data_IF_497438143614
#
_entry.id   IF_497438143614
#
_cell.length_a   1.000
_cell.length_b   1.000
_cell.length_c   1.000
_cell.angle_alpha   90.00
_cell.angle_beta   90.00
_cell.angle_gamma   90.00
#
_symmetry.space_group_name_H-M   'P 1'
#
loop_
_entity.id
_entity.type
_entity.pdbx_description
1 polymer ?
#
# COMPACT_ATOMS: atom_id res chain seq x y z
N UNK A 1 20.92 61.91 36.03
CA UNK A 1 21.68 60.88 34.64
C UNK A 1 21.43 59.37 35.40
N UNK A 2 20.75 58.91 34.56
CA UNK A 2 20.54 57.65 34.87
C UNK A 2 20.78 56.56 34.74
N UNK A 3 20.75 55.61 35.73
CA UNK A 3 21.24 54.42 35.97
C UNK A 3 20.17 53.08 35.37
N UNK A 4 21.02 52.46 34.54
CA UNK A 4 19.65 51.07 34.22
C UNK A 4 20.66 49.93 33.56
N UNK A 5 20.96 48.97 34.08
CA UNK A 5 21.07 47.34 33.50
C UNK A 5 19.74 47.15 31.60
N UNK A 6 20.76 46.50 31.21
CA UNK A 6 20.41 45.50 30.88
C UNK A 6 21.24 44.68 29.75
N UNK A 7 21.18 43.50 29.72
CA UNK A 7 21.58 42.04 28.88
C UNK A 7 22.83 42.18 28.00
N UNK A 8 23.51 40.81 28.47
CA UNK A 8 24.69 40.35 27.45
C UNK A 8 23.97 39.70 26.41
N UNK A 9 23.98 39.94 25.30
CA UNK A 9 23.19 38.25 24.21
C UNK A 9 23.98 37.59 23.95
N UNK A 10 23.37 36.81 24.24
CA UNK A 10 23.50 35.27 24.20
C UNK A 10 23.20 34.50 22.53
N UNK A 11 24.26 34.31 22.49
CA UNK A 11 24.50 33.43 20.67
C UNK A 11 23.56 32.57 21.14
N UNK A 12 22.90 32.16 20.28
CA UNK A 12 21.57 31.31 20.47
C UNK A 12 22.48 30.53 18.92
N UNK A 13 23.46 29.77 18.96
CA UNK A 13 23.50 28.71 18.74
C UNK A 13 22.27 27.77 17.80
N UNK A 14 21.79 27.75 16.73
CA UNK A 14 21.09 27.21 16.08
C UNK A 14 21.49 25.97 16.18
N UNK A 15 20.86 24.81 16.81
CA UNK A 15 21.29 23.22 16.56
C UNK A 15 20.22 23.29 15.44
N UNK A 16 20.69 22.97 14.40
CA UNK A 16 19.95 22.16 13.76
C UNK A 16 19.78 20.28 13.90
N UNK A 17 18.74 20.17 14.14
CA UNK A 17 18.44 18.57 15.20
C UNK A 17 18.19 17.96 13.37
N UNK A 18 19.23 17.46 13.21
CA UNK A 18 18.91 16.48 12.00
C UNK A 18 18.49 15.27 12.69
N UNK A 19 16.68 14.75 12.21
CA UNK A 19 16.44 14.03 13.01
C UNK A 19 16.80 12.86 11.80
N UNK A 20 18.01 12.23 12.46
CA UNK A 20 18.26 11.13 11.85
C UNK A 20 16.93 10.17 11.98
N UNK A 21 16.39 9.59 11.40
CA UNK A 21 15.47 8.36 11.48
C UNK A 21 16.34 7.19 11.34
N UNK A 22 16.73 6.41 12.73
CA UNK A 22 17.24 5.65 12.91
C UNK A 22 15.76 4.47 12.89
N UNK A 23 15.84 3.96 11.83
CA UNK A 23 15.18 2.72 11.80
C UNK A 23 15.55 1.58 13.16
N UNK A 24 15.23 1.78 13.87
CA UNK A 24 15.75 0.43 14.97
C UNK A 24 14.31 -0.77 14.35
N UNK A 25 14.67 -1.66 13.86
CA UNK A 25 14.20 -2.85 13.73
C UNK A 25 14.08 -3.37 15.09
N UNK A 26 13.11 -3.33 15.71
CA UNK A 26 12.13 -4.30 16.52
C UNK A 26 12.50 -5.92 16.24
N UNK A 27 13.46 -6.52 16.40
CA UNK A 27 13.81 -8.00 16.47
C UNK A 27 12.92 -8.52 17.33
N UNK A 28 11.59 -8.60 16.62
CA UNK A 28 10.92 -9.98 17.49
C UNK A 28 11.65 -10.99 17.12
N UNK A 29 11.73 -11.62 18.22
CA UNK A 29 12.44 -13.47 17.71
C UNK A 29 11.22 -13.99 17.60
N UNK A 30 11.78 -14.16 15.76
CA UNK A 30 10.64 -15.38 15.27
C UNK A 30 11.61 -16.37 15.28
N UNK A 31 10.69 -17.60 15.82
CA UNK A 31 11.43 -19.05 15.59
C UNK A 31 11.88 -19.47 14.35
N UNK A 32 12.25 -20.37 13.91
CA UNK A 32 12.61 -20.81 12.24
C UNK A 32 11.22 -20.98 11.93
N UNK A 33 11.63 -20.17 10.59
CA UNK A 33 10.80 -20.37 9.53
C UNK A 33 9.75 -19.25 9.08
N UNK A 34 9.82 -18.36 9.22
CA UNK A 34 8.60 -17.14 9.08
C UNK A 34 9.20 -15.61 8.59
N UNK A 35 9.72 -15.79 7.14
CA UNK A 35 9.97 -14.36 6.18
C UNK A 35 8.79 -13.76 6.10
N UNK A 36 8.43 -12.63 6.69
CA UNK A 36 7.75 -12.27 6.47
C UNK A 36 7.16 -10.47 7.54
N UNK A 37 6.69 -9.46 6.91
CA UNK A 37 6.57 -8.36 7.48
C UNK A 37 5.31 -7.97 7.95
N UNK A 38 4.96 -7.20 9.43
CA UNK A 38 3.65 -6.96 9.47
C UNK A 38 3.49 -5.68 10.15
N UNK A 39 2.57 -5.35 9.90
CA UNK A 39 2.23 -3.58 10.69
C UNK A 39 1.02 -3.70 10.71
N UNK A 40 0.96 -3.90 12.72
CA UNK A 40 -0.51 -3.98 13.18
C UNK A 40 -1.22 -4.92 12.49
N UNK A 41 -2.42 -5.28 12.14
CA UNK A 41 -2.78 -6.32 11.29
C UNK A 41 -2.82 -6.72 10.00
N UNK A 42 -1.81 -6.30 9.37
CA UNK A 42 -1.22 -6.05 7.97
C UNK A 42 0.21 -7.16 7.70
N UNK A 43 0.02 -7.49 6.91
CA UNK A 43 1.17 -8.30 7.29
C UNK A 43 1.58 -8.36 5.49
N UNK A 44 2.79 -8.57 5.30
CA UNK A 44 3.32 -8.70 3.71
C UNK A 44 4.63 -9.39 3.74
N UNK A 45 4.78 -10.12 2.65
CA UNK A 45 5.73 -11.00 2.05
C UNK A 45 6.43 -10.95 1.04
N UNK A 46 7.32 -10.39 0.14
CA UNK A 46 8.22 -10.66 -0.90
C UNK A 46 8.66 -11.76 -1.35
N UNK A 47 8.34 -11.74 -2.40
CA UNK A 47 9.26 -13.12 -3.18
C UNK A 47 9.70 -12.32 -4.39
N UNK A 48 11.21 -12.66 -4.45
CA UNK A 48 12.33 -12.27 -5.14
C UNK A 48 11.98 -13.02 -6.74
N UNK A 49 11.57 -12.65 -7.62
CA UNK A 49 10.70 -13.43 -8.99
C UNK A 49 12.32 -14.07 -9.94
N UNK A 50 12.95 -13.24 -9.68
CA UNK A 50 14.44 -14.08 -10.65
C UNK A 50 14.39 -14.67 -10.77
N UNK A 51 14.10 -16.30 -9.28
CA UNK A 51 14.58 -17.24 -8.91
C UNK A 51 13.15 -18.45 -9.02
N UNK A 52 11.95 -17.89 -8.54
CA UNK A 52 11.12 -18.55 -8.71
C UNK A 52 9.60 -18.65 -9.74
N UNK A 53 9.12 -19.54 -9.53
CA UNK A 53 7.66 -19.82 -10.19
C UNK A 53 6.89 -18.80 -10.11
N UNK A 54 6.72 -17.05 -9.67
CA UNK A 54 6.32 -15.85 -9.54
C UNK A 54 6.67 -14.90 -10.76
N UNK A 55 7.51 -15.68 -11.65
CA UNK A 55 8.30 -14.56 -12.73
C UNK A 55 7.05 -14.92 -13.58
N UNK A 56 6.43 -15.68 -14.33
CA UNK A 56 4.83 -15.83 -15.17
C UNK A 56 3.84 -14.39 -14.59
N UNK A 57 4.01 -14.10 -13.42
CA UNK A 57 2.79 -13.58 -13.16
C UNK A 57 3.38 -11.85 -13.19
N UNK A 58 4.35 -11.63 -12.77
CA UNK A 58 5.20 -10.29 -12.30
C UNK A 58 5.97 -9.99 -13.49
N UNK A 59 6.73 -10.84 -14.02
CA UNK A 59 7.90 -10.82 -14.92
C UNK A 59 8.92 -10.65 -13.88
N UNK A 60 10.12 -9.71 -14.85
CA UNK A 60 10.63 -8.84 -13.97
C UNK A 60 10.79 -8.09 -12.65
N UNK A 61 9.56 -7.78 -12.50
CA UNK A 61 9.03 -7.53 -11.41
C UNK A 61 8.59 -7.58 -9.91
N UNK A 62 9.07 -7.20 -8.77
CA UNK A 62 9.25 -7.60 -7.68
C UNK A 62 7.70 -8.15 -7.18
N UNK A 63 7.54 -9.80 -6.72
CA UNK A 63 6.32 -9.90 -5.85
C UNK A 63 6.02 -9.90 -4.83
N UNK A 64 4.74 -9.06 -4.18
CA UNK A 64 4.10 -8.66 -2.63
C UNK A 64 3.61 -9.44 -2.40
N UNK A 65 3.23 -10.53 -1.72
CA UNK A 65 1.90 -10.98 -1.16
C UNK A 65 1.21 -10.43 0.33
N UNK A 66 0.30 -9.43 0.26
CA UNK A 66 -0.20 -8.51 1.45
C UNK A 66 -1.53 -9.30 2.26
N UNK A 67 -2.02 -9.24 3.27
CA UNK A 67 -3.43 -9.75 4.01
C UNK A 67 -3.30 -9.65 5.54
N UNK A 68 -4.60 -9.44 5.32
CA UNK A 68 -5.36 -8.60 7.15
C UNK A 68 -5.14 -9.73 7.56
N UNK A 69 -5.06 -10.00 8.90
CA UNK A 69 -4.67 -11.34 9.76
C UNK A 69 -6.54 -11.05 10.62
N UNK A 70 -7.32 -10.15 10.66
CA UNK A 70 -8.27 -10.16 10.70
C UNK A 70 -9.23 -10.36 9.53
N UNK A 71 -8.96 -10.98 8.56
CA UNK A 71 -9.48 -10.91 7.31
C UNK A 71 -8.99 -12.11 6.30
N UNK A 72 -9.44 -13.58 7.27
CA UNK A 72 -7.82 -14.78 6.93
C UNK A 72 -8.13 -15.26 5.21
N UNK A 73 -9.67 -14.48 4.66
CA UNK A 73 -9.35 -15.23 3.64
C UNK A 73 -9.29 -14.34 1.78
N UNK A 74 -8.71 -13.35 2.33
CA UNK A 74 -8.13 -12.15 1.28
C UNK A 74 -6.97 -11.87 1.50
N UNK A 75 -6.33 -11.87 0.35
CA UNK A 75 -5.04 -11.64 -0.08
C UNK A 75 -4.79 -10.85 -1.28
N UNK A 76 -4.05 -9.71 -0.74
CA UNK A 76 -3.46 -8.96 -1.98
C UNK A 76 -2.47 -9.24 -2.63
N UNK A 77 -1.91 -10.40 -3.94
CA UNK A 77 -0.79 -10.11 -4.99
C UNK A 77 -0.51 -8.82 -5.42
N UNK A 78 0.41 -8.31 -5.24
CA UNK A 78 1.16 -7.20 -5.79
C UNK A 78 2.18 -7.25 -6.39
N UNK A 79 2.32 -6.80 -8.32
CA UNK A 79 3.46 -6.97 -9.31
C UNK A 79 4.19 -5.09 -8.94
N UNK A 80 5.07 -4.76 -8.35
CA UNK A 80 5.81 -3.61 -8.11
C UNK A 80 6.44 -3.37 -9.31
N UNK A 81 5.68 -2.83 -9.94
CA UNK A 81 6.22 -1.77 -11.73
C UNK A 81 7.63 -1.00 -11.36
N UNK A 82 8.54 -1.57 -11.70
CA UNK A 82 9.83 -0.11 -11.17
C UNK A 82 9.81 0.69 -13.05
N UNK A 83 8.47 0.89 -12.75
CA UNK A 83 8.07 1.43 -14.54
C UNK A 83 8.01 3.48 -14.03
N UNK A 84 7.41 4.29 -14.66
CA UNK A 84 7.29 5.46 -14.56
C UNK A 84 6.02 5.62 -14.31
N UNK A 85 5.05 5.14 -14.84
CA UNK A 85 3.62 4.95 -14.67
C UNK A 85 3.67 4.00 -13.80
N UNK A 86 2.97 4.49 -12.57
CA UNK A 86 2.31 3.43 -11.14
C UNK A 86 1.27 3.05 -11.67
N UNK A 87 1.34 1.76 -12.60
CA UNK A 87 0.36 0.65 -12.97
C UNK A 87 0.87 -0.74 -12.39
N UNK A 88 1.20 -0.63 -11.15
CA UNK A 88 1.09 -1.45 -10.17
C UNK A 88 -0.02 -2.06 -10.67
N UNK A 89 0.17 -3.69 -10.94
CA UNK A 89 -0.96 -4.82 -11.11
C UNK A 89 -1.23 -5.61 -9.82
N UNK A 90 -2.68 -5.58 -8.94
CA UNK A 90 -3.02 -5.78 -7.86
C UNK A 90 -4.08 -7.27 -8.17
N UNK A 91 -3.68 -8.11 -7.28
CA UNK A 91 -5.38 -9.46 -7.67
C UNK A 91 -5.46 -9.36 -6.18
N UNK A 92 -6.81 -9.32 -6.10
CA UNK A 92 -7.20 -9.81 -4.20
C UNK A 92 -7.82 -11.40 -4.35
N UNK A 93 -6.90 -12.16 -4.00
CA UNK A 93 -7.47 -13.30 -4.29
C UNK A 93 -8.41 -13.55 -3.00
N UNK A 94 -10.00 -14.18 -3.30
CA UNK A 94 -10.58 -14.63 -2.14
C UNK A 94 -10.36 -16.01 -2.07
N UNK A 95 -9.40 -16.58 -0.88
CA UNK A 95 -9.26 -17.69 -0.91
C UNK A 95 -10.27 -19.14 -0.88
N UNK A 96 -11.44 -18.39 -0.20
CA UNK A 96 -12.45 -18.89 0.33
C UNK A 96 -13.58 -19.27 -0.74
N UNK A 97 -13.46 -18.25 -1.56
CA UNK A 97 -14.63 -18.60 -2.66
C UNK A 97 -14.15 -19.16 -3.97
N UNK A 98 -12.72 -19.01 -3.78
CA UNK A 98 -11.69 -19.31 -5.63
C UNK A 98 -12.05 -17.72 -6.05
N UNK A 99 -12.31 -17.04 -5.94
CA UNK A 99 -12.52 -15.61 -7.02
C UNK A 99 -11.51 -14.60 -6.50
N UNK A 100 -11.05 -14.32 -7.98
CA UNK A 100 -9.68 -13.18 -8.02
C UNK A 100 -10.23 -12.12 -8.82
N UNK A 101 -10.03 -11.38 -8.04
CA UNK A 101 -10.45 -9.28 -8.47
C UNK A 101 -8.90 -8.89 -8.83
N UNK A 102 -9.14 -8.11 -10.41
CA UNK A 102 -7.69 -7.45 -10.54
C UNK A 102 -8.08 -5.80 -10.54
N UNK A 103 -6.90 -5.46 -10.14
CA UNK A 103 -7.10 -4.03 -9.90
C UNK A 103 -5.77 -3.11 -9.98
N UNK A 104 -5.66 -2.33 -11.11
CA UNK A 104 -4.18 -1.21 -10.54
C UNK A 104 -4.49 -0.24 -9.43
N UNK A 105 -3.34 0.38 -9.43
CA UNK A 105 -3.18 1.48 -8.34
C UNK A 105 -1.82 0.82 -7.92
N UNK A 106 -1.10 1.66 -6.55
CA UNK A 106 -0.11 1.37 -5.94
C UNK A 106 -1.04 0.98 -4.58
N UNK A 107 -0.48 -0.62 -4.06
CA UNK A 107 -0.97 -0.98 -2.96
C UNK A 107 -0.45 -0.09 -1.91
N UNK A 108 -1.36 0.04 -0.70
CA UNK A 108 -0.55 0.55 0.74
C UNK A 108 -1.22 0.07 1.69
N UNK A 109 -0.81 -0.04 3.04
CA UNK A 109 -1.49 -0.11 4.04
C UNK A 109 -2.49 0.58 4.79
N UNK A 110 -3.45 0.00 5.13
CA UNK A 110 -4.27 0.89 5.66
C UNK A 110 -3.72 1.53 7.01
N UNK A 111 -3.00 0.90 7.89
CA UNK A 111 -2.41 1.52 8.89
C UNK A 111 -1.76 2.92 8.75
N UNK A 112 -0.87 3.04 7.32
CA UNK A 112 -0.46 4.40 7.07
C UNK A 112 -1.31 5.25 6.74
N UNK A 113 -2.94 4.94 6.25
CA UNK A 113 -3.92 6.59 6.32
C UNK A 113 -4.25 6.64 7.40
N UNK A 114 -4.29 5.95 8.50
CA UNK A 114 -4.59 6.36 9.95
C UNK A 114 -3.24 7.55 10.52
N UNK A 115 -2.06 7.69 9.84
CA UNK A 115 -1.49 8.38 10.00
C UNK A 115 -0.98 9.68 9.37
N UNK A 116 -1.76 9.71 8.41
CA UNK A 116 -1.48 10.91 6.96
C UNK A 116 -2.81 11.82 7.13
N UNK A 117 -3.09 12.92 6.63
CA UNK A 117 -3.47 14.17 5.82
C UNK A 117 -3.65 14.46 4.58
N UNK A 118 -4.38 14.93 4.14
CA UNK A 118 -4.52 15.81 2.58
C UNK A 118 -2.76 16.62 2.30
N UNK A 119 -2.36 16.82 3.17
CA UNK A 119 -1.17 17.68 3.00
C UNK A 119 0.00 16.63 2.84
N UNK A 120 0.17 15.34 3.62
CA UNK A 120 1.33 13.84 3.09
C UNK A 120 1.47 14.04 2.11
N UNK A 121 2.76 14.50 1.92
CA UNK A 121 3.14 13.69 1.00
C UNK A 121 3.62 12.41 1.08
N UNK A 122 3.67 11.25 -0.06
CA UNK A 122 3.96 10.03 -0.22
C UNK A 122 4.86 9.97 -1.47
N UNK A 123 5.99 9.32 -0.68
CA UNK A 123 6.88 8.68 -1.43
C UNK A 123 6.72 8.67 -3.23
N UNK A 124 7.32 9.16 -4.09
CA UNK A 124 7.16 8.82 -5.47
C UNK A 124 8.36 8.73 -5.91
N UNK A 125 9.04 8.06 -7.18
CA UNK A 125 10.33 8.00 -7.95
C UNK A 125 11.10 8.72 -8.14
N UNK A 126 10.63 10.13 -8.26
CA UNK A 126 10.94 11.33 -8.52
C UNK A 126 11.48 12.53 -7.89
N UNK A 127 10.23 12.46 -6.84
CA UNK A 127 10.03 13.19 -5.90
C UNK A 127 8.41 12.78 -4.61
N UNK A 128 8.92 13.02 -3.49
CA UNK A 128 7.19 13.22 -2.69
C UNK A 128 6.09 13.90 -3.60
N UNK A 129 4.89 13.24 -3.60
CA UNK A 129 3.43 13.63 -3.81
C UNK A 129 2.79 14.02 -3.17
N UNK A 130 1.93 14.68 -3.05
CA UNK A 130 0.65 14.80 -2.04
C UNK A 130 -0.72 13.35 -2.06
N UNK A 131 -1.24 13.17 -0.99
CA UNK A 131 -2.47 12.93 -1.43
C UNK A 131 -3.20 14.20 -1.80
N UNK A 132 -4.38 13.89 -2.72
CA UNK A 132 -5.48 14.67 -3.23
C UNK A 132 -6.24 15.32 -2.03
N UNK A 133 -6.64 14.29 -1.37
CA UNK A 133 -7.35 14.95 -0.11
C UNK A 133 -7.21 13.84 0.90
N UNK A 134 -7.35 14.36 2.39
CA UNK A 134 -6.94 13.43 3.45
C UNK A 134 -8.11 12.01 3.36
N UNK A 135 -7.29 10.86 3.23
CA UNK A 135 -7.84 9.98 3.49
C UNK A 135 -9.27 9.41 4.66
N UNK A 136 -10.41 9.62 4.10
CA UNK A 136 -12.11 9.57 4.88
C UNK A 136 -11.89 7.98 4.97
N UNK A 137 -12.64 7.29 5.76
CA UNK A 137 -13.21 6.21 5.71
C UNK A 137 -12.42 5.04 6.09
N UNK A 138 -11.01 5.54 6.19
CA UNK A 138 -9.82 4.29 6.45
C UNK A 138 -9.84 3.38 7.33
N UNK A 139 -10.85 3.38 8.59
CA UNK A 139 -10.96 2.51 9.64
C UNK A 139 -12.27 1.93 9.22
N UNK A 140 -13.06 2.15 8.06
CA UNK A 140 -14.22 1.13 7.98
C UNK A 140 -13.92 -0.39 7.73
N UNK A 141 -14.35 -0.94 8.64
CA UNK A 141 -14.50 -2.25 8.48
C UNK A 141 -14.66 -3.05 7.32
N UNK A 142 -15.09 -2.70 6.55
CA UNK A 142 -15.53 -3.70 5.35
C UNK A 142 -14.22 -2.69 4.63
N UNK A 143 -12.87 -2.33 4.59
CA UNK A 143 -11.97 -1.90 3.91
C UNK A 143 -11.07 -3.45 3.92
N UNK A 144 -10.66 -4.16 3.15
CA UNK A 144 -9.76 -4.85 3.04
C UNK A 144 -8.05 -4.54 2.84
N UNK A 145 -8.08 -3.69 1.81
CA UNK A 145 -6.46 -3.16 1.06
C UNK A 145 -7.06 -1.67 1.03
N UNK A 146 -6.23 -0.71 0.56
CA UNK A 146 -6.33 0.65 0.02
C UNK A 146 -5.44 0.11 -1.09
N UNK A 147 -5.55 1.67 -1.77
CA UNK A 147 -4.85 1.59 -3.19
C UNK A 147 -4.35 3.24 -3.25
N UNK A 148 -3.87 3.22 -4.01
CA UNK A 148 -3.01 4.83 -4.40
C UNK A 148 -3.24 4.93 -6.12
N UNK A 149 -3.86 5.87 -6.62
CA UNK A 149 -3.84 5.94 -7.96
C UNK A 149 -3.80 7.59 -8.20
N UNK A 150 -3.02 7.83 -9.64
CA UNK A 150 -2.38 9.33 -9.98
C UNK A 150 -3.89 9.67 -10.48
N UNK A 151 -4.09 11.19 -10.04
CA UNK A 151 -4.91 11.92 -10.47
C UNK A 151 -4.10 13.29 -11.02
N UNK A 152 -4.71 13.74 -12.03
CA UNK A 152 -4.16 15.08 -12.56
C UNK A 152 -4.34 15.93 -11.37
N UNK A 153 -3.62 17.17 -11.15
CA UNK A 153 -3.70 17.89 -10.00
C UNK A 153 -3.15 19.88 -10.81
N UNK A 154 -3.95 20.54 -10.45
CA UNK A 154 -3.70 21.98 -11.14
C UNK A 154 -2.51 22.67 -10.27
N UNK A 155 -2.12 22.06 -9.01
CA UNK A 155 -1.41 22.76 -8.20
C UNK A 155 0.55 22.68 -8.41
N UNK A 156 1.26 22.77 -7.88
CA UNK A 156 2.38 22.27 -7.44
C UNK A 156 2.94 21.46 -8.30
N UNK A 157 2.45 20.17 -7.92
CA UNK A 157 2.21 18.88 -8.51
C UNK A 157 1.62 18.55 -9.96
N UNK A 158 1.99 17.69 -10.64
CA UNK A 158 1.21 17.44 -11.92
C UNK A 158 0.47 17.03 -11.64
N UNK A 159 0.31 15.42 -10.22
CA UNK A 159 -0.76 15.10 -10.05
C UNK A 159 -0.35 15.11 -8.42
N UNK A 160 -1.73 14.73 -7.71
CA UNK A 160 -1.35 13.75 -6.76
C UNK A 160 -2.23 12.47 -6.67
N UNK A 161 -1.78 12.05 -5.36
CA UNK A 161 -2.39 10.26 -5.20
C UNK A 161 -3.81 10.69 -4.25
N UNK A 162 -4.95 9.89 -5.33
CA UNK A 162 -6.30 9.43 -4.67
C UNK A 162 -6.43 8.14 -4.28
N UNK A 163 -6.60 8.00 -3.09
CA UNK A 163 -7.07 6.89 -2.09
C UNK A 163 -7.98 6.14 -2.50
N UNK A 164 -7.90 4.96 -3.20
CA UNK A 164 -9.29 3.83 -3.14
C UNK A 164 -9.53 2.33 -2.48
N UNK A 165 -10.50 2.25 -2.02
CA UNK A 165 -10.51 1.01 -1.25
C UNK A 165 -11.22 0.09 -1.73
N UNK A 166 -10.49 -1.11 -1.84
CA UNK A 166 -10.67 -2.61 -2.25
C UNK A 166 -11.76 -3.04 -0.53
N UNK A 167 -13.02 -3.04 -0.98
CA UNK A 167 -14.27 -3.45 -0.02
C UNK A 167 -15.09 -4.39 -0.13
N UNK A 168 -15.31 -5.07 1.06
CA UNK A 168 -16.41 -6.27 0.83
C UNK A 168 -17.59 -5.47 1.11
N UNK A 169 -18.42 -5.51 0.25
CA UNK A 169 -19.96 -4.80 0.37
C UNK A 169 -20.86 -5.91 0.13
N UNK A 170 -22.25 -6.54 1.19
CA UNK A 170 -22.90 -7.16 0.88
C UNK A 170 -22.90 -8.72 -0.52
N UNK A 171 -21.03 -9.24 0.17
CA UNK A 171 -20.83 -10.48 -0.29
C UNK A 171 -20.11 -9.73 -1.61
N UNK A 172 -20.43 -8.57 -2.30
CA UNK A 172 -19.61 -8.09 -3.48
C UNK A 172 -18.30 -7.78 -3.29
N UNK A 173 -17.40 -7.88 -4.30
CA UNK A 173 -16.07 -7.07 -3.87
C UNK A 173 -16.00 -5.84 -4.98
N UNK A 174 -15.81 -4.39 -4.47
CA UNK A 174 -15.97 -3.25 -4.81
C UNK A 174 -15.00 -2.11 -4.33
N UNK A 175 -14.55 -1.36 -5.50
CA UNK A 175 -13.35 -0.42 -5.25
C UNK A 175 -14.13 0.95 -4.87
N UNK A 176 -13.72 1.61 -4.02
CA UNK A 176 -14.39 2.93 -3.54
C UNK A 176 -13.76 3.74 -3.77
N UNK A 177 -13.61 4.97 -4.41
CA UNK A 177 -12.66 6.15 -3.99
C UNK A 177 -13.45 7.50 -3.35
N UNK A 178 -12.83 8.32 -3.91
CA UNK A 178 -13.49 9.74 -3.11
C UNK A 178 -14.68 10.23 -3.56
N UNK A 179 -15.24 10.01 -4.57
CA UNK A 179 -16.32 9.93 -5.36
C UNK A 179 -17.68 8.87 -5.63
N UNK A 180 -17.37 7.67 -4.95
CA UNK A 180 -18.06 7.00 -4.64
C UNK A 180 -17.77 5.64 -4.93
N UNK A 181 -18.76 4.77 -5.36
CA UNK A 181 -17.93 3.02 -5.95
C UNK A 181 -17.60 3.54 -7.79
N UNK A 182 -16.34 2.52 -7.96
CA UNK A 182 -15.67 2.42 -9.22
C UNK A 182 -16.29 1.23 -10.07
N UNK A 183 -17.05 1.91 -11.18
CA UNK A 183 -17.87 0.29 -11.75
C UNK A 183 -16.49 -0.45 -12.72
N UNK A 184 -16.50 -1.75 -12.40
CA UNK A 184 -15.59 -2.63 -12.93
C UNK A 184 -15.20 -2.66 -14.35
N UNK A 185 -16.14 -1.49 -15.28
CA UNK A 185 -16.02 -0.84 -16.59
C UNK A 185 -14.68 -0.49 -16.81
N UNK A 186 -14.31 0.54 -15.45
CA UNK A 186 -13.51 1.57 -15.95
C UNK A 186 -11.55 0.63 -15.84
N UNK A 187 -11.25 0.78 -16.89
CA UNK A 187 -9.86 0.43 -16.95
C UNK A 187 -8.59 0.90 -16.53
N UNK A 188 -9.14 2.49 -15.66
CA UNK A 188 -8.24 2.96 -15.42
C UNK A 188 -7.70 2.91 -13.45
N UNK A 189 -9.02 1.90 -13.36
CA UNK A 189 -9.15 0.89 -12.22
C UNK A 189 -8.83 -0.58 -11.58
N UNK A 190 -9.92 -0.83 -12.99
CA UNK A 190 -9.95 -2.32 -12.82
C UNK A 190 -9.33 -3.08 -13.98
N UNK A 191 -8.78 -4.23 -13.77
CA UNK A 191 -8.37 -5.06 -14.95
C UNK A 191 -9.39 -6.41 -15.33
N UNK A 192 -9.66 -5.97 -16.48
CA UNK A 192 -10.82 -6.64 -16.78
C UNK A 192 -11.08 -8.17 -17.12
N UNK A 193 -9.78 -8.51 -17.63
CA UNK A 193 -9.83 -9.97 -17.55
C UNK A 193 -8.61 -10.39 -17.01
N UNK A 194 -8.98 -11.91 -16.42
CA UNK A 194 -7.13 -12.16 -15.65
C UNK A 194 -7.45 -13.93 -16.59
N UNK A 195 -6.62 -14.63 -16.97
CA UNK A 195 -6.22 -15.06 -17.43
C UNK A 195 -6.03 -16.72 -16.91
N UNK A 196 -7.13 -17.65 -17.42
CA UNK A 196 -7.13 -19.02 -16.39
C UNK A 196 -6.03 -19.96 -15.52
N UNK A 197 -5.26 -19.56 -16.44
CA UNK A 197 -3.52 -20.04 -15.73
C UNK A 197 -2.81 -19.19 -14.73
N UNK A 198 -2.99 -17.98 -14.66
CA UNK A 198 -2.87 -16.94 -14.17
C UNK A 198 -3.58 -16.74 -12.67
N UNK A 199 -4.73 -17.36 -12.58
CA UNK A 199 -5.89 -17.52 -11.52
C UNK A 199 -5.15 -18.50 -11.02
N UNK A 200 -4.97 -19.90 -11.58
CA UNK A 200 -4.75 -21.01 -10.72
C UNK A 200 -2.88 -21.17 -10.05
N UNK A 201 -2.53 -20.21 -10.74
CA UNK A 201 -1.19 -19.47 -10.23
C UNK A 201 -1.11 -18.79 -8.78
N UNK A 202 -2.00 -17.29 -8.93
CA UNK A 202 -1.71 -16.55 -8.02
C UNK A 202 -2.89 -17.41 -6.66
N UNK A 203 -3.90 -18.37 -6.90
CA UNK A 203 -3.82 -19.36 -5.95
C UNK A 203 -3.01 -20.21 -5.31
N UNK A 204 -2.28 -20.95 -6.58
CA UNK A 204 -0.67 -21.49 -5.82
C UNK A 204 -0.21 -20.83 -4.77
N UNK A 205 0.81 -19.32 -5.09
CA UNK A 205 1.28 -18.50 -4.71
C UNK A 205 0.37 -18.44 -3.34
N UNK A 206 -0.48 -17.85 -2.91
CA UNK A 206 -1.07 -17.53 -1.55
C UNK A 206 -1.16 -19.06 -0.96
N UNK A 207 -1.44 -19.92 -1.63
CA UNK A 207 -1.21 -21.16 -0.18
C UNK A 207 0.30 -21.68 -0.23
N UNK A 208 0.89 -21.70 -1.00
CA UNK A 208 2.52 -21.54 -0.38
C UNK A 208 2.92 -20.52 1.02
N UNK A 209 2.72 -19.58 0.79
CA UNK A 209 2.94 -18.25 1.73
C UNK A 209 2.31 -18.58 2.98
N UNK A 210 0.66 -18.98 2.79
CA UNK A 210 0.17 -18.76 4.15
C UNK A 210 -0.20 -20.80 4.72
N UNK A 211 0.76 -21.52 3.74
CA UNK A 211 0.36 -23.03 4.58
C UNK A 211 -1.29 -23.35 4.24
N UNK A 212 -1.13 -25.13 3.78
CA UNK A 212 -2.04 -25.39 3.56
C UNK A 212 -3.38 -25.38 4.54
N UNK A 213 -3.13 -24.85 5.95
CA UNK A 213 -3.99 -25.12 7.19
C UNK A 213 -4.27 -24.48 7.54
N UNK A 214 -6.16 -24.41 6.94
CA UNK A 214 -6.72 -23.50 7.35
C UNK A 214 -8.46 -24.25 7.28
#
# INVERSE_FOLDING_TARGET
MNSSASYKGVAVLGVAIALILNYSSIANASGPGVDYVCDGYECSKSIETSSTDANPICEDSNLVVSWNRTRPSYYMVTCSCNCTMQLNSNWLVDKKNGNIYGFLGRNINLSFLGQVDGATEVPDRFAPVKLCSAPKDYQDKSNLFALLHKRPDDTVSPYCYEVTFVRRINNKIVLHGEHGEIVPSNEGYWISTIEEWRKKKLHSIVRRIVGEDG
#
